data_IF_503567803473
#
_entry.id   IF_503567803473
#
_cell.length_a   1.000
_cell.length_b   1.000
_cell.length_c   1.000
_cell.angle_alpha   90.00
_cell.angle_beta   90.00
_cell.angle_gamma   90.00
#
_symmetry.space_group_name_H-M   'P 1'
#
loop_
_entity.id
_entity.type
_entity.pdbx_description
1 polymer ?
#
# COMPACT_ATOMS: atom_id res chain seq x y z
N UNK A 1 11.07 10.99 5.79
CA UNK A 1 10.75 9.27 6.11
C UNK A 1 10.39 9.64 7.61
N UNK A 2 10.15 9.79 8.38
CA UNK A 2 9.06 9.94 9.49
C UNK A 2 7.77 9.43 9.26
N UNK A 3 7.30 10.59 8.29
CA UNK A 3 5.69 10.44 7.39
C UNK A 3 5.39 9.03 6.84
N UNK A 4 6.28 8.08 6.31
CA UNK A 4 6.02 7.25 5.62
C UNK A 4 5.80 6.08 6.76
N UNK A 5 6.84 6.15 7.50
CA UNK A 5 6.59 5.13 8.95
C UNK A 5 5.57 5.24 9.68
N UNK A 6 5.60 6.22 10.00
CA UNK A 6 4.06 6.51 11.04
C UNK A 6 2.76 6.28 10.37
N UNK A 7 2.82 6.83 9.10
CA UNK A 7 1.52 5.79 8.28
C UNK A 7 1.24 4.57 8.14
N UNK A 8 2.35 3.98 7.72
CA UNK A 8 2.17 2.48 7.93
C UNK A 8 2.16 2.16 9.12
N UNK A 9 2.60 1.81 10.21
CA UNK A 9 2.67 1.70 11.57
C UNK A 9 1.47 1.75 12.17
N UNK A 10 0.89 3.27 12.07
CA UNK A 10 -0.80 3.48 11.87
C UNK A 10 -1.58 2.83 11.01
N UNK A 11 -1.63 2.47 10.10
CA UNK A 11 -2.29 1.90 9.34
C UNK A 11 -2.29 0.51 9.79
N UNK A 12 -1.34 -0.45 10.30
CA UNK A 12 -1.25 -1.78 10.44
C UNK A 12 -1.63 -2.07 12.08
N UNK A 13 -1.70 -1.08 12.73
CA UNK A 13 -2.30 -0.88 14.31
C UNK A 13 -3.98 -0.84 13.91
N UNK A 14 -3.89 0.43 13.04
CA UNK A 14 -5.62 0.04 13.29
C UNK A 14 -6.39 -1.11 12.48
N UNK A 15 -5.67 -1.59 11.60
CA UNK A 15 -6.39 -2.88 10.85
C UNK A 15 -6.27 -4.19 11.86
N UNK A 16 -5.27 -3.77 12.37
CA UNK A 16 -5.19 -5.26 13.73
C UNK A 16 -5.97 -5.20 14.88
N UNK A 17 -6.18 -3.90 15.11
CA UNK A 17 -7.51 -3.66 15.81
C UNK A 17 -8.75 -3.84 15.52
N UNK A 18 -9.18 -3.33 14.12
CA UNK A 18 -10.63 -3.67 13.68
C UNK A 18 -10.69 -5.06 13.71
N UNK A 19 -9.66 -5.64 13.05
CA UNK A 19 -9.97 -7.14 13.05
C UNK A 19 -10.44 -7.79 14.11
N UNK A 20 -9.54 -7.88 15.19
CA UNK A 20 -9.60 -8.23 16.53
C UNK A 20 -11.23 -7.68 17.36
N UNK A 21 -11.60 -6.58 16.99
CA UNK A 21 -12.87 -6.24 17.31
C UNK A 21 -13.63 -6.59 16.26
N UNK A 22 -14.07 -6.23 15.31
CA UNK A 22 -15.00 -6.23 14.18
C UNK A 22 -15.04 -7.64 13.15
N UNK A 23 -13.59 -8.46 13.09
CA UNK A 23 -13.30 -9.52 12.39
C UNK A 23 -12.86 -9.28 10.83
N UNK A 24 -12.22 -10.15 10.29
CA UNK A 24 -11.62 -9.41 8.75
C UNK A 24 -12.75 -9.07 8.02
N UNK A 25 -13.98 -9.23 7.81
CA UNK A 25 -15.25 -9.11 6.85
C UNK A 25 -15.47 -7.57 6.92
N UNK A 26 -15.80 -7.25 8.28
CA UNK A 26 -16.05 -5.83 8.65
C UNK A 26 -14.52 -4.65 8.48
N UNK A 27 -13.39 -5.25 9.22
CA UNK A 27 -12.74 -4.59 8.38
C UNK A 27 -12.23 -4.44 7.14
N UNK A 28 -12.80 -5.10 6.09
CA UNK A 28 -12.15 -4.94 4.93
C UNK A 28 -12.94 -3.25 4.46
N UNK A 29 -14.02 -2.96 4.71
CA UNK A 29 -14.31 -1.79 4.63
C UNK A 29 -13.50 -0.59 5.20
N UNK A 30 -13.06 -1.20 6.30
CA UNK A 30 -12.31 -0.14 7.43
C UNK A 30 -11.22 -0.02 6.68
N UNK A 31 -10.53 -0.99 6.51
CA UNK A 31 -9.61 -0.57 5.48
C UNK A 31 -9.15 -0.07 4.16
N UNK A 32 -10.52 0.36 3.20
CA UNK A 32 -10.86 1.49 2.26
C UNK A 32 -10.70 2.36 2.82
N UNK A 33 -11.64 2.91 3.67
CA UNK A 33 -11.74 4.11 4.13
C UNK A 33 -11.11 4.96 4.95
N UNK A 34 -10.04 3.95 5.78
CA UNK A 34 -8.53 4.85 6.89
C UNK A 34 -7.77 4.87 5.91
N UNK A 35 -7.27 4.07 4.94
CA UNK A 35 -6.21 5.00 3.86
C UNK A 35 -6.57 5.84 3.06
N UNK A 36 -7.61 5.99 2.37
CA UNK A 36 -8.06 7.48 1.63
C UNK A 36 -8.32 8.46 2.47
N UNK A 37 -9.11 8.55 3.71
CA UNK A 37 -8.90 9.08 4.87
C UNK A 37 -7.37 9.91 5.31
N UNK A 38 -6.33 9.09 5.27
CA UNK A 38 -5.29 9.51 5.70
C UNK A 38 -4.57 10.21 5.10
N UNK A 39 -4.46 9.49 3.57
CA UNK A 39 -3.97 10.30 2.44
C UNK A 39 -4.50 11.50 2.08
N UNK A 40 -6.14 11.61 2.17
CA UNK A 40 -6.31 12.72 2.10
C UNK A 40 -5.96 14.26 3.38
N UNK A 41 -5.85 13.63 4.48
CA UNK A 41 -5.38 14.18 5.66
C UNK A 41 -4.42 15.05 5.22
N UNK A 42 -3.00 14.45 5.14
CA UNK A 42 -1.85 14.39 5.16
C UNK A 42 -1.88 15.40 3.88
N UNK A 43 -2.40 15.10 2.97
CA UNK A 43 -2.54 16.07 1.40
C UNK A 43 -2.91 17.44 2.06
N UNK A 44 -4.10 17.56 2.76
CA UNK A 44 -4.58 18.73 3.50
C UNK A 44 -3.56 19.44 4.51
N UNK A 45 -2.94 18.92 4.76
CA UNK A 45 -1.74 19.42 5.91
C UNK A 45 -0.83 20.07 5.24
N UNK A 46 -0.24 19.62 4.65
CA UNK A 46 0.96 19.26 3.50
C UNK A 46 0.45 20.53 2.20
N UNK A 47 0.39 21.78 2.10
CA UNK A 47 0.51 21.88 1.19
C UNK A 47 1.32 21.82 -0.42
N UNK A 48 1.05 21.31 -1.23
CA UNK A 48 1.94 20.69 -2.28
C UNK A 48 2.55 19.26 -2.77
N UNK A 49 1.94 18.48 -1.25
CA UNK A 49 2.03 17.18 -1.19
C UNK A 49 1.00 16.02 -1.89
N UNK A 50 1.47 15.74 -2.86
CA UNK A 50 0.71 14.59 -3.55
C UNK A 50 1.21 12.94 -2.63
N UNK A 51 0.34 12.52 -1.96
CA UNK A 51 0.63 11.04 -0.98
C UNK A 51 0.10 10.24 -1.53
N UNK A 52 0.15 8.83 -1.80
CA UNK A 52 -0.63 7.78 -1.91
C UNK A 52 -0.10 6.22 -1.91
N UNK A 53 -0.96 5.63 -1.88
CA UNK A 53 -0.29 3.34 -2.15
C UNK A 53 -0.42 3.29 -3.63
N UNK A 54 0.43 2.87 -3.78
CA UNK A 54 0.74 2.12 -5.52
C UNK A 54 1.06 0.29 -5.32
N UNK A 55 0.66 0.04 -6.20
CA UNK A 55 1.05 -1.28 -6.58
C UNK A 55 0.29 -1.87 -7.81
N UNK A 56 1.40 -2.60 -8.68
CA UNK A 56 1.27 -3.19 -9.90
C UNK A 56 -0.16 -3.79 -9.59
N UNK A 57 -0.31 -4.56 -8.36
CA UNK A 57 -1.47 -5.47 -8.22
C UNK A 57 -2.25 -4.72 -7.50
N UNK A 58 -3.01 -3.98 -7.72
CA UNK A 58 -3.66 -3.42 -6.97
C UNK A 58 -4.79 -3.33 -6.63
N UNK A 59 -5.61 -3.40 -5.32
CA UNK A 59 -7.12 -3.72 -5.51
C UNK A 59 -7.79 -2.87 -5.31
N UNK A 60 -7.64 -1.47 -5.32
CA UNK A 60 -8.02 -0.25 -5.43
C UNK A 60 -7.47 0.24 -7.02
N UNK A 61 -8.13 0.09 -8.24
CA UNK A 61 -7.98 0.73 -9.25
C UNK A 61 -6.61 1.92 -9.61
N UNK A 62 -7.51 3.01 -8.64
CA UNK A 62 -7.05 3.89 -8.08
C UNK A 62 -5.11 3.85 -7.86
N UNK A 63 -4.90 3.09 -6.86
CA UNK A 63 -3.60 2.76 -6.83
C UNK A 63 -2.61 2.35 -7.61
N UNK A 64 -3.10 1.65 -9.26
CA UNK A 64 -2.34 1.62 -10.08
C UNK A 64 -1.28 3.06 -10.12
N UNK A 65 0.17 2.22 -10.62
CA UNK A 65 1.31 3.18 -10.67
C UNK A 65 1.37 3.77 -11.88
N UNK A 66 1.55 5.01 -11.70
CA UNK A 66 1.85 6.09 -12.63
C UNK A 66 3.42 5.56 -13.23
N UNK A 67 3.87 6.61 -14.34
CA UNK A 67 4.84 6.32 -14.91
C UNK A 67 6.38 6.58 -14.28
N UNK A 68 6.37 7.19 -13.54
CA UNK A 68 7.68 7.38 -12.72
C UNK A 68 7.51 6.83 -11.56
N UNK A 69 6.49 5.85 -11.12
CA UNK A 69 6.39 5.05 -9.94
C UNK A 69 6.92 3.93 -10.45
N UNK A 70 6.68 3.23 -11.66
CA UNK A 70 6.48 2.15 -12.26
C UNK A 70 8.55 2.10 -12.65
N UNK A 71 9.01 3.34 -12.98
CA UNK A 71 10.31 2.91 -12.71
C UNK A 71 11.49 2.10 -11.23
N UNK A 72 10.66 3.08 -10.44
CA UNK A 72 10.99 2.48 -8.96
C UNK A 72 10.73 0.94 -8.32
N UNK A 73 9.55 0.76 -8.93
CA UNK A 73 9.17 -0.51 -8.81
C UNK A 73 10.00 -1.51 -9.54
N UNK A 74 10.46 -1.16 -10.59
CA UNK A 74 11.00 -1.99 -12.32
C UNK A 74 12.43 -2.36 -11.33
N UNK A 75 13.03 -1.43 -10.67
CA UNK A 75 14.42 -0.95 -9.99
C UNK A 75 14.32 -2.22 -8.74
N UNK A 76 13.10 -2.29 -8.08
CA UNK A 76 12.85 -3.26 -6.85
C UNK A 76 12.65 -4.41 -7.59
N UNK A 77 12.30 -5.17 -8.65
CA UNK A 77 12.03 -6.20 -8.58
C UNK A 77 13.43 -6.79 -9.29
N UNK A 78 14.26 -5.65 -9.92
CA UNK A 78 15.94 -5.99 -10.65
C UNK A 78 16.45 -6.43 -9.89
N UNK A 79 16.38 -5.39 -9.12
CA UNK A 79 17.52 -5.77 -7.76
C UNK A 79 17.29 -5.45 -6.47
N UNK A 80 15.89 -5.65 -6.11
CA UNK A 80 15.63 -6.20 -4.46
C UNK A 80 15.55 -7.94 -4.35
N UNK A 81 15.88 -7.96 -3.34
CA UNK A 81 16.26 -9.35 -2.83
C UNK A 81 15.76 -9.87 -1.49
N UNK A 82 15.75 -11.36 -0.65
CA UNK A 82 15.94 -10.88 1.03
C UNK A 82 17.24 -10.02 1.44
N UNK A 83 18.22 -10.78 0.80
CA UNK A 83 19.10 -9.94 0.84
C UNK A 83 19.53 -8.54 0.96
N UNK A 84 19.43 -7.89 -0.14
CA UNK A 84 19.19 -6.44 -0.62
C UNK A 84 17.62 -6.05 -0.72
N UNK A 85 17.25 -5.35 0.24
CA UNK A 85 15.73 -5.43 -0.04
C UNK A 85 15.65 -4.09 -0.53
N UNK A 86 14.81 -3.76 -1.14
CA UNK A 86 14.08 -2.60 -1.97
C UNK A 86 14.28 -1.25 -1.07
N UNK A 87 15.28 -0.50 -1.63
CA UNK A 87 15.59 0.83 -1.02
C UNK A 87 14.30 2.00 -1.11
N UNK A 88 14.82 3.03 -0.17
CA UNK A 88 14.19 4.16 -0.48
C UNK A 88 14.11 5.01 -1.33
N UNK A 89 13.07 5.14 -2.57
CA UNK A 89 13.68 5.45 -3.75
C UNK A 89 13.48 7.00 -3.33
N UNK A 90 14.13 7.81 -4.09
CA UNK A 90 14.10 8.85 -4.23
C UNK A 90 14.43 9.95 -5.52
N UNK A 91 14.11 10.30 -6.18
CA UNK A 91 14.49 11.38 -7.51
C UNK A 91 13.87 13.00 -7.14
N UNK A 92 14.95 13.78 -7.48
CA UNK A 92 15.31 15.16 -7.45
C UNK A 92 14.95 15.69 -8.62
N UNK A 93 13.87 16.38 -9.02
CA UNK A 93 13.18 17.11 -10.47
C UNK A 93 13.64 18.27 -10.16
N UNK A 94 13.72 19.50 -11.37
CA UNK A 94 13.35 20.49 -11.42
C UNK A 94 12.00 21.23 -10.20
N UNK A 95 11.01 20.98 -10.68
CA UNK A 95 9.70 21.24 -10.04
C UNK A 95 9.53 20.28 -8.85
N UNK A 96 9.52 19.22 -8.78
CA UNK A 96 9.29 18.39 -7.59
C UNK A 96 10.55 17.24 -7.18
N UNK A 97 9.84 16.84 -6.13
CA UNK A 97 10.98 15.65 -5.08
C UNK A 97 9.87 14.81 -5.15
N UNK A 98 10.13 13.27 -5.78
CA UNK A 98 9.84 12.13 -5.59
C UNK A 98 10.49 11.02 -4.53
N UNK A 99 9.20 10.61 -3.82
CA UNK A 99 9.90 9.70 -2.81
C UNK A 99 9.23 8.13 -3.16
N UNK A 100 9.37 7.02 -2.54
CA UNK A 100 9.10 5.85 -2.84
C UNK A 100 9.47 5.50 -1.57
N UNK A 101 8.56 4.17 -0.66
CA UNK A 101 8.61 3.70 0.35
C UNK A 101 8.01 2.36 -0.19
N UNK A 102 8.88 1.31 -0.06
CA UNK A 102 8.36 0.03 -0.22
C UNK A 102 7.49 -0.64 0.62
N UNK A 103 6.42 -1.50 0.69
CA UNK A 103 5.58 -1.99 1.59
C UNK A 103 5.71 -3.55 1.29
N UNK A 104 6.26 -4.40 2.22
CA UNK A 104 5.95 -5.34 2.49
C UNK A 104 5.17 -5.98 3.23
N UNK A 105 4.79 -7.19 2.75
CA UNK A 105 4.12 -8.25 3.77
C UNK A 105 4.74 -8.82 5.30
N UNK A 106 5.05 -7.71 5.83
CA UNK A 106 5.82 -8.40 7.04
C UNK A 106 5.12 -8.74 8.17
N UNK A 107 3.83 -8.99 8.56
CA UNK A 107 2.54 -9.50 9.05
C UNK A 107 1.74 -10.26 8.98
N UNK A 108 1.11 -11.91 9.25
CA UNK A 108 0.48 -12.85 8.56
C UNK A 108 -1.02 -11.77 8.92
N UNK A 109 -1.17 -10.82 9.55
CA UNK A 109 -2.58 -10.54 9.03
C UNK A 109 -2.79 -9.50 7.61
N UNK A 110 -1.99 -9.41 7.03
CA UNK A 110 -2.01 -9.04 5.52
C UNK A 110 -2.61 -10.12 4.44
N UNK A 111 -2.28 -11.14 4.86
CA UNK A 111 -2.42 -12.35 4.22
C UNK A 111 -3.76 -13.56 3.93
N UNK A 112 -4.59 -12.68 5.44
CA UNK A 112 -6.46 -12.77 5.46
C UNK A 112 -6.73 -12.49 4.39
N UNK A 113 -6.26 -11.06 3.76
CA UNK A 113 -6.62 -10.26 2.67
C UNK A 113 -6.20 -10.59 1.34
N UNK A 114 -5.03 -10.47 1.08
CA UNK A 114 -3.87 -10.67 0.44
C UNK A 114 -3.22 -11.68 0.34
N UNK A 115 -3.23 -12.97 0.76
CA UNK A 115 -2.85 -14.43 0.50
C UNK A 115 -3.20 -14.83 -0.63
N UNK A 116 -2.96 -16.43 -0.40
CA UNK A 116 -3.51 -17.17 -1.26
C UNK A 116 -4.59 -17.67 -0.80
N UNK A 117 -5.58 -18.45 -2.25
CA UNK A 117 -6.82 -18.74 -2.23
C UNK A 117 -7.03 -19.52 -1.11
N UNK A 118 -6.38 -20.69 -0.63
CA UNK A 118 -7.07 -21.37 0.73
C UNK A 118 -6.56 -20.21 1.88
N UNK A 119 -5.85 -19.15 2.00
CA UNK A 119 -5.96 -18.45 3.12
C UNK A 119 -6.81 -17.22 2.93
N UNK A 120 -8.37 -17.09 2.27
CA UNK A 120 -8.64 -16.21 2.06
C UNK A 120 -10.49 -17.15 2.24
N UNK A 121 -11.27 -16.72 3.59
CA UNK A 121 -12.11 -17.19 3.51
C UNK A 121 -13.81 -16.71 2.42
N UNK A 122 -14.47 -17.52 2.14
CA UNK A 122 -15.47 -17.46 1.17
C UNK A 122 -16.22 -16.27 0.99
N UNK A 123 -16.50 -15.87 1.86
CA UNK A 123 -17.34 -14.31 2.55
C UNK A 123 -16.35 -13.25 1.95
N UNK A 124 -15.58 -13.41 2.69
CA UNK A 124 -14.23 -12.63 2.53
C UNK A 124 -13.46 -11.94 0.72
N UNK A 125 -13.69 -13.18 0.10
CA UNK A 125 -13.61 -13.15 -1.61
C UNK A 125 -14.77 -12.65 -1.73
N UNK A 126 -16.00 -13.04 -1.61
CA UNK A 126 -17.11 -12.50 -2.29
C UNK A 126 -17.16 -11.19 -1.85
N UNK A 127 -16.95 -10.68 -0.59
CA UNK A 127 -16.95 -9.17 -0.46
C UNK A 127 -15.65 -8.24 -1.34
N UNK A 128 -14.71 -8.84 -1.42
CA UNK A 128 -13.95 -8.22 -1.91
C UNK A 128 -14.22 -7.95 -3.63
N UNK A 129 -14.68 -9.29 -4.29
CA UNK A 129 -14.50 -9.39 -5.54
C UNK A 129 -15.89 -8.47 -5.70
N UNK A 130 -17.36 -8.05 -4.64
CA UNK A 130 -18.43 -7.14 -4.64
C UNK A 130 -17.53 -5.71 -4.69
N UNK A 131 -16.72 -5.06 -3.75
CA UNK A 131 -16.18 -4.12 -3.22
C UNK A 131 -14.97 -3.78 -4.47
N UNK A 132 -14.60 -4.69 -5.08
CA UNK A 132 -13.15 -4.30 -6.24
C UNK A 132 -13.54 -5.43 -6.93
N UNK A 133 -14.18 -5.09 -7.86
CA UNK A 133 -14.55 -6.00 -9.42
C UNK A 133 -13.00 -6.37 -10.61
N UNK A 134 -11.97 -5.60 -10.14
CA UNK A 134 -10.67 -5.74 -11.01
C UNK A 134 -9.75 -6.04 -9.56
N UNK A 135 -10.02 -6.70 -8.55
CA UNK A 135 -8.89 -6.28 -7.61
C UNK A 135 -7.95 -8.00 -8.26
N UNK A 136 -6.62 -7.54 -8.25
CA UNK A 136 -5.32 -7.83 -8.81
C UNK A 136 -4.48 -8.34 -6.97
N UNK A 137 -5.11 -8.11 -5.91
CA UNK A 137 -3.97 -8.18 -4.99
C UNK A 137 -4.10 -9.61 -3.83
N UNK A 138 -3.76 -10.47 -4.62
CA UNK A 138 -4.03 -12.00 -4.02
C UNK A 138 -2.57 -12.85 -4.46
N UNK A 139 -2.65 -13.52 -3.45
CA UNK A 139 -1.59 -14.68 -3.56
C UNK A 139 0.21 -14.46 -2.67
N UNK A 140 -0.23 -13.41 -2.17
CA UNK A 140 1.35 -13.04 -1.54
C UNK A 140 1.85 -13.98 -0.42
N UNK A 141 3.06 -13.67 0.01
CA UNK A 141 3.29 -14.31 1.12
C UNK A 141 4.09 -13.66 2.14
N UNK A 142 4.76 -14.22 3.09
CA UNK A 142 5.50 -13.40 3.78
C UNK A 142 7.06 -12.63 3.32
N UNK A 143 6.72 -11.74 3.40
CA UNK A 143 8.14 -11.00 3.23
C UNK A 143 7.72 -10.54 1.65
N UNK A 144 7.00 -10.67 1.24
CA UNK A 144 6.61 -10.32 -0.72
C UNK A 144 6.80 -8.72 -0.81
N UNK A 145 7.09 -8.41 -1.64
CA UNK A 145 6.75 -6.64 -1.73
C UNK A 145 5.28 -6.64 -2.31
N UNK A 146 4.31 -6.08 -1.33
CA UNK A 146 2.92 -5.74 -2.18
C UNK A 146 3.05 -4.44 -3.07
N UNK A 147 3.83 -3.61 -2.51
CA UNK A 147 3.30 -1.77 -3.03
C UNK A 147 4.33 -1.23 -2.38
N UNK A 148 3.95 0.37 -2.55
CA UNK A 148 4.73 1.22 -2.10
C UNK A 148 3.97 2.33 -1.26
N UNK A 149 4.35 3.26 -0.39
CA UNK A 149 3.88 4.48 -0.50
C UNK A 149 4.67 4.85 -1.38
N UNK A 150 3.96 6.04 -2.05
CA UNK A 150 4.62 7.51 -3.20
C UNK A 150 4.20 8.66 -2.47
N UNK A 151 5.52 9.62 -2.41
CA UNK A 151 5.21 10.63 -2.72
C UNK A 151 5.49 12.04 -3.45
N UNK A 152 4.83 12.75 -4.05
CA UNK A 152 5.72 14.05 -5.11
C UNK A 152 5.28 14.93 -4.23
N UNK A 153 5.95 16.13 -4.31
CA UNK A 153 6.59 17.30 -3.53
C UNK A 153 6.77 17.92 -4.48
N UNK A 154 5.49 19.28 -4.97
CA UNK A 154 6.09 20.34 -5.73
C UNK A 154 6.84 21.44 -5.10
N UNK A 155 7.77 22.07 -5.74
CA UNK A 155 8.47 22.77 -5.45
C UNK A 155 8.15 24.09 -5.90
N UNK A 156 8.84 25.51 -5.33
CA UNK A 156 8.68 26.40 -5.94
C UNK A 156 9.39 27.03 -6.95
#
# INVERSE_FOLDING_TARGET
MKLFSESEESLTKDLKDSIRKKGSLASLVTCRTFSEEKEKNLIFTYPRLDIRRVSERSRNPDHLPKDWEIRALSEWKEFGSKENPAFIFSESLPKSLHFMRPIYVNDPVCLKCHGAADQITSELKTEIKRLYPKDGSFGYKLGDLIGAYSASWGRL
#
